data_IF_304202777416
#
_entry.id   IF_304202777416
#
_cell.length_a   1.000
_cell.length_b   1.000
_cell.length_c   1.000
_cell.angle_alpha   90.00
_cell.angle_beta   90.00
_cell.angle_gamma   90.00
#
_symmetry.space_group_name_H-M   'P 1'
#
loop_
_entity.id
_entity.type
_entity.pdbx_description
1 polymer ?
#
# COMPACT_ATOMS: atom_id res chain seq x y z
N UNK A 1 -35.07 -20.56 -3.77
CA UNK A 1 -35.76 -19.97 -3.10
C UNK A 1 -35.08 -17.98 -3.73
N UNK A 2 -35.94 -17.61 -4.17
CA UNK A 2 -35.49 -15.79 -4.27
C UNK A 2 -35.29 -15.12 -3.21
N UNK A 3 -33.98 -14.34 -2.94
CA UNK A 3 -33.93 -13.98 -1.87
C UNK A 3 -33.99 -12.49 -2.53
N UNK A 4 -34.72 -11.50 -1.34
CA UNK A 4 -34.75 -10.04 -1.48
C UNK A 4 -33.48 -9.93 -1.82
N UNK A 5 -33.42 -8.57 -2.76
CA UNK A 5 -31.78 -8.02 -3.04
C UNK A 5 -31.23 -6.94 -1.89
N UNK A 6 -32.40 -6.80 -0.82
CA UNK A 6 -32.29 -6.14 0.49
C UNK A 6 -31.71 -7.12 1.38
N UNK A 7 -31.47 -8.56 1.36
CA UNK A 7 -30.71 -9.37 1.95
C UNK A 7 -29.91 -10.05 1.36
N UNK A 8 -29.44 -10.02 0.26
CA UNK A 8 -28.58 -10.69 -0.49
C UNK A 8 -27.21 -10.70 0.47
N UNK A 9 -27.06 -9.81 0.65
CA UNK A 9 -25.41 -9.90 1.25
C UNK A 9 -25.59 -10.40 2.75
N UNK A 10 -26.96 -10.67 3.40
CA UNK A 10 -26.94 -11.14 4.82
C UNK A 10 -26.66 -12.81 4.48
N UNK A 11 -26.80 -13.35 3.37
CA UNK A 11 -26.60 -14.69 2.70
C UNK A 11 -25.49 -15.37 2.73
N UNK A 12 -24.26 -14.10 2.52
CA UNK A 12 -23.48 -14.35 2.13
C UNK A 12 -22.43 -15.85 3.21
N UNK A 13 -21.77 -16.65 2.96
CA UNK A 13 -20.70 -17.22 3.75
C UNK A 13 -19.72 -16.79 4.24
N UNK A 14 -19.32 -17.14 5.53
CA UNK A 14 -18.10 -16.22 6.32
C UNK A 14 -16.63 -16.72 5.35
N UNK A 15 -15.74 -15.33 4.94
CA UNK A 15 -14.97 -15.24 4.22
C UNK A 15 -15.04 -15.37 2.54
N UNK A 16 -16.37 -15.24 2.69
CA UNK A 16 -16.78 -14.35 0.88
C UNK A 16 -16.12 -12.85 1.12
N UNK A 17 -14.98 -13.13 -0.03
CA UNK A 17 -14.23 -12.71 -0.84
C UNK A 17 -15.16 -11.44 -2.17
N UNK A 18 -15.79 -9.95 -1.84
CA UNK A 18 -16.03 -9.62 -3.03
C UNK A 18 -15.40 -8.69 -3.82
N UNK A 19 -15.09 -8.64 -4.87
CA UNK A 19 -14.35 -7.83 -5.89
C UNK A 19 -15.55 -6.57 -6.72
N UNK A 20 -15.29 -5.38 -6.87
CA UNK A 20 -15.81 -4.48 -7.60
C UNK A 20 -14.76 -3.94 -8.44
N UNK A 21 -15.52 -4.33 -9.98
CA UNK A 21 -14.54 -3.97 -11.02
C UNK A 21 -15.42 -2.20 -12.21
N UNK A 22 -14.01 -1.88 -11.86
CA UNK A 22 -14.51 -0.34 -12.43
C UNK A 22 -14.24 -0.38 -14.32
N UNK A 23 -15.30 0.12 -14.98
CA UNK A 23 -15.22 0.37 -16.00
C UNK A 23 -14.99 -0.78 -17.35
N UNK A 24 -13.51 -0.81 -18.05
CA UNK A 24 -13.01 -2.02 -18.54
C UNK A 24 -12.68 -3.35 -17.72
N UNK A 25 -12.19 -2.87 -16.66
CA UNK A 25 -11.76 -3.85 -15.58
C UNK A 25 -12.38 -5.43 -16.06
N UNK A 26 -11.62 -6.71 -16.17
CA UNK A 26 -11.93 -7.45 -15.89
C UNK A 26 -11.69 -8.68 -15.10
N UNK A 27 -12.16 -9.23 -14.42
CA UNK A 27 -12.01 -10.50 -13.99
C UNK A 27 -11.03 -10.83 -13.81
N UNK A 28 -10.19 -10.89 -12.60
CA UNK A 28 -8.96 -11.94 -12.67
C UNK A 28 -8.81 -12.79 -12.10
N UNK A 29 -8.70 -13.97 -11.90
CA UNK A 29 -8.62 -15.14 -11.19
C UNK A 29 -7.19 -14.82 -9.19
N UNK A 30 -8.11 -15.38 -8.45
CA UNK A 30 -6.80 -15.12 -7.41
C UNK A 30 -5.59 -15.67 -7.66
N UNK A 31 -4.58 -15.46 -7.69
CA UNK A 31 -2.90 -15.43 -8.07
C UNK A 31 -2.07 -15.09 -9.64
N UNK A 32 -2.96 -14.15 -10.54
CA UNK A 32 -2.42 -14.27 -11.64
C UNK A 32 -1.74 -12.90 -10.89
N UNK A 33 -0.24 -12.97 -12.04
CA UNK A 33 0.89 -11.76 -11.19
C UNK A 33 0.40 -10.51 -11.78
N UNK A 34 -0.97 -10.13 -12.41
CA UNK A 34 -1.51 -9.03 -12.91
C UNK A 34 -2.23 -8.67 -11.77
N UNK A 35 -2.95 -8.87 -10.72
CA UNK A 35 -3.47 -8.71 -9.63
C UNK A 35 -3.46 -8.09 -8.57
N UNK A 36 -1.90 -7.38 -8.61
CA UNK A 36 -1.49 -6.77 -7.68
C UNK A 36 -1.96 -5.20 -7.52
N UNK A 37 -3.63 -5.25 -7.29
CA UNK A 37 -4.01 -4.70 -6.11
C UNK A 37 -5.25 -4.97 -5.50
N UNK A 38 -5.28 -5.71 -4.17
CA UNK A 38 -6.67 -6.20 -3.66
C UNK A 38 -7.08 -4.91 -2.20
N UNK A 39 -6.58 -3.64 -3.20
CA UNK A 39 -6.62 -2.32 -2.35
C UNK A 39 -7.65 -1.90 -3.81
N UNK A 40 -8.93 -1.59 -3.88
CA UNK A 40 -9.47 -0.42 -4.66
C UNK A 40 -9.39 0.81 -3.83
N UNK A 41 -8.76 1.52 -4.70
CA UNK A 41 -8.48 2.35 -4.29
C UNK A 41 -9.97 3.60 -4.36
N UNK A 42 -10.49 3.65 -3.35
CA UNK A 42 -11.69 4.54 -3.54
C UNK A 42 -11.75 5.72 -3.75
N UNK A 43 -11.93 6.34 -4.96
CA UNK A 43 -12.17 7.21 -5.47
C UNK A 43 -13.05 7.92 -4.69
N UNK A 44 -12.81 9.35 -4.00
CA UNK A 44 -13.43 10.30 -3.26
C UNK A 44 -14.98 10.18 -3.99
N UNK A 45 -15.89 10.30 -3.49
CA UNK A 45 -17.12 10.96 -3.87
C UNK A 45 -16.95 11.91 -4.08
N UNK A 46 -17.38 12.08 -5.72
CA UNK A 46 -17.57 14.09 -6.19
C UNK A 46 -19.23 14.09 -5.95
N UNK A 47 -19.04 14.34 -4.22
CA UNK A 47 -20.57 15.20 -4.39
C UNK A 47 -19.73 16.19 -3.40
N UNK A 48 -19.00 17.15 -3.94
CA UNK A 48 -18.85 19.11 -3.44
C UNK A 48 -18.79 19.48 -5.15
N UNK A 49 -19.78 19.95 -5.75
CA UNK A 49 -20.16 21.14 -6.55
C UNK A 49 -18.62 22.08 -6.41
N UNK A 50 -17.48 21.65 -6.93
CA UNK A 50 -16.37 22.45 -7.01
C UNK A 50 -15.62 22.70 -8.16
N UNK A 51 -15.55 23.80 -8.76
CA UNK A 51 -15.49 23.97 -10.43
C UNK A 51 -14.28 23.73 -10.50
N UNK A 52 -13.77 23.17 -11.49
CA UNK A 52 -12.72 22.96 -12.59
C UNK A 52 -11.13 23.27 -12.08
N UNK A 53 -11.34 24.33 -11.24
CA UNK A 53 -10.05 24.92 -10.75
C UNK A 53 -9.46 24.76 -9.63
N UNK A 54 -10.59 23.42 -8.66
CA UNK A 54 -9.55 22.99 -7.37
C UNK A 54 -9.12 21.57 -7.15
N UNK A 55 -9.47 21.03 -8.78
CA UNK A 55 -8.99 19.82 -9.06
C UNK A 55 -7.16 19.69 -9.21
N UNK A 56 -6.67 20.95 -9.48
CA UNK A 56 -5.28 21.15 -10.06
C UNK A 56 -4.50 21.15 -8.38
N UNK A 57 -5.49 21.50 -7.37
CA UNK A 57 -4.52 21.59 -6.05
C UNK A 57 -4.54 20.53 -5.01
N UNK A 58 -4.83 19.41 -6.07
CA UNK A 58 -5.11 17.71 -5.58
C UNK A 58 -3.83 17.08 -5.93
N UNK A 59 -2.57 17.44 -6.64
CA UNK A 59 -1.47 17.07 -6.02
C UNK A 59 -1.20 16.78 -4.86
N UNK A 60 -2.24 15.31 -4.25
CA UNK A 60 -2.17 15.28 -2.61
C UNK A 60 -0.78 14.80 -2.44
N UNK A 61 0.18 14.71 -1.71
CA UNK A 61 1.52 14.80 -1.37
C UNK A 61 1.12 12.81 -1.36
N UNK A 62 1.74 12.07 -1.59
CA UNK A 62 1.04 10.42 -1.59
C UNK A 62 1.71 9.95 -0.33
N UNK A 63 2.03 10.94 0.21
CA UNK A 63 2.58 10.31 1.92
C UNK A 63 1.44 10.63 2.83
N UNK A 64 0.65 11.63 2.29
CA UNK A 64 -1.05 11.99 3.42
C UNK A 64 -1.29 10.68 4.07
N UNK A 65 -1.70 9.69 2.92
CA UNK A 65 -2.68 8.62 3.09
C UNK A 65 -1.60 7.22 4.00
N UNK A 66 -0.69 7.29 4.06
CA UNK A 66 0.46 6.33 4.00
C UNK A 66 0.25 6.26 5.98
N UNK A 67 0.92 8.32 5.92
CA UNK A 67 1.26 8.88 7.36
C UNK A 67 -0.36 8.57 8.11
N UNK A 68 -1.18 8.79 7.65
CA UNK A 68 -2.69 8.78 8.37
C UNK A 68 -2.86 7.43 8.61
N UNK A 69 -2.65 6.46 7.86
CA UNK A 69 -2.61 4.67 8.12
C UNK A 69 -2.05 4.38 9.81
N UNK A 70 -0.77 5.23 8.86
CA UNK A 70 0.68 4.68 10.11
C UNK A 70 0.20 5.50 11.70
N UNK A 71 -0.59 6.44 11.64
CA UNK A 71 -0.82 7.15 12.70
C UNK A 71 -1.73 6.32 13.35
N UNK A 72 -2.89 5.82 12.52
CA UNK A 72 -4.34 4.72 13.06
C UNK A 72 -3.55 3.77 13.51
N UNK A 73 -3.18 2.96 13.13
CA UNK A 73 -2.28 1.73 13.60
C UNK A 73 -0.59 1.64 12.99
N UNK A 74 0.57 1.91 13.98
CA UNK A 74 1.74 1.73 13.47
C UNK A 74 2.23 0.01 13.13
N UNK A 75 1.64 -0.73 12.90
CA UNK A 75 1.84 -1.93 13.35
C UNK A 75 1.81 -2.29 11.58
N UNK A 76 1.02 -1.61 10.60
CA UNK A 76 1.15 -1.41 9.22
C UNK A 76 2.14 -0.92 8.35
N UNK A 77 2.96 -0.54 8.87
CA UNK A 77 4.76 -0.06 8.76
C UNK A 77 5.30 -1.66 8.11
N UNK A 78 5.04 -2.81 8.63
CA UNK A 78 5.56 -3.98 8.23
C UNK A 78 4.52 -4.28 6.95
N UNK A 79 3.85 -4.26 6.75
CA UNK A 79 3.04 -4.34 5.56
C UNK A 79 3.61 -3.87 3.80
N UNK A 80 4.56 -2.76 4.34
CA UNK A 80 4.84 -1.55 3.31
C UNK A 80 5.47 -2.11 2.17
N UNK A 81 5.34 -2.10 1.09
CA UNK A 81 6.67 -1.85 -0.03
C UNK A 81 7.90 -1.25 0.41
N UNK A 82 8.87 -1.78 -1.05
CA UNK A 82 10.44 -0.54 -0.71
C UNK A 82 9.78 0.54 -1.26
N UNK A 83 8.94 0.72 -1.98
CA UNK A 83 8.47 2.52 -2.95
C UNK A 83 7.75 2.69 -1.83
N UNK A 84 6.91 2.58 -0.79
CA UNK A 84 5.70 3.63 0.33
C UNK A 84 6.78 4.00 1.19
N UNK A 85 8.17 2.98 1.66
CA UNK A 85 8.99 3.03 2.66
C UNK A 85 9.89 4.49 2.11
N UNK A 86 10.64 4.36 1.00
CA UNK A 86 11.10 5.00 0.05
C UNK A 86 10.49 6.50 0.17
N UNK A 87 9.43 6.77 0.26
CA UNK A 87 8.48 7.92 -0.06
C UNK A 87 8.48 8.31 1.06
N UNK A 88 8.18 7.56 1.98
CA UNK A 88 7.95 7.96 4.08
C UNK A 88 9.46 8.15 4.54
N UNK A 89 10.35 7.25 3.79
CA UNK A 89 11.75 8.14 4.44
C UNK A 89 12.25 9.46 3.72
N UNK A 90 11.64 9.67 2.45
CA UNK A 90 11.96 11.15 1.78
C UNK A 90 11.03 11.84 1.82
N UNK A 91 10.05 11.75 3.49
CA UNK A 91 8.94 13.26 3.55
C UNK A 91 9.62 14.01 4.24
N UNK A 92 8.90 15.22 3.86
CA UNK A 92 9.64 16.96 4.84
C UNK A 92 8.07 16.52 6.00
N UNK A 93 8.91 16.29 8.06
CA UNK A 93 7.50 16.14 8.58
C UNK A 93 6.88 17.79 8.35
N UNK A 94 7.43 18.78 8.33
CA UNK A 94 7.36 20.41 8.22
C UNK A 94 5.94 20.43 7.44
N UNK A 95 5.99 19.78 6.24
CA UNK A 95 5.14 19.48 5.18
C UNK A 95 3.80 18.86 5.50
N UNK A 96 3.56 17.88 6.16
CA UNK A 96 2.76 18.01 6.73
C UNK A 96 1.81 18.03 8.34
N UNK A 97 2.23 19.10 8.65
CA UNK A 97 2.02 19.42 10.34
C UNK A 97 0.60 19.94 9.91
N UNK A 98 0.20 20.75 9.16
CA UNK A 98 -1.05 20.82 8.98
C UNK A 98 -2.20 19.68 9.06
N UNK A 99 -1.75 18.19 8.73
CA UNK A 99 -2.35 16.81 8.81
C UNK A 99 -2.06 16.90 9.93
N UNK A 100 -0.95 16.11 10.88
CA UNK A 100 -0.71 15.57 11.98
C UNK A 100 0.36 16.68 12.58
N UNK A 101 0.10 16.86 13.47
CA UNK A 101 0.15 18.16 14.33
C UNK A 101 1.28 17.91 15.06
N UNK A 102 1.54 16.33 15.32
CA UNK A 102 2.48 15.41 16.22
C UNK A 102 3.85 15.56 15.15
N UNK A 103 4.54 16.47 15.29
CA UNK A 103 6.01 16.19 14.61
C UNK A 103 6.96 15.26 15.06
N UNK A 104 6.34 14.58 15.98
CA UNK A 104 8.28 13.63 16.81
C UNK A 104 7.11 12.78 16.12
N UNK A 105 5.98 12.08 16.19
CA UNK A 105 5.73 11.21 15.68
C UNK A 105 6.10 10.90 14.05
N UNK A 106 6.16 12.23 13.52
CA UNK A 106 6.22 12.33 12.08
C UNK A 106 8.05 11.91 11.76
N UNK A 107 8.66 12.70 12.38
CA UNK A 107 10.00 12.23 12.83
C UNK A 107 10.44 10.41 12.82
N UNK A 108 9.67 10.26 14.01
CA UNK A 108 10.02 8.87 14.54
C UNK A 108 9.06 7.94 13.06
N UNK A 109 8.47 8.32 12.53
CA UNK A 109 8.06 7.36 11.18
C UNK A 109 8.92 7.37 9.80
N UNK A 110 9.19 8.69 9.90
CA UNK A 110 10.25 8.57 8.42
C UNK A 110 11.65 8.21 9.03
N UNK A 111 12.20 8.24 10.64
CA UNK A 111 13.35 6.95 10.73
C UNK A 111 12.76 5.90 10.61
N UNK A 112 12.09 5.40 10.84
CA UNK A 112 11.60 4.08 11.34
C UNK A 112 11.46 3.20 9.57
N UNK A 113 10.98 4.22 8.83
CA UNK A 113 10.66 4.00 7.19
C UNK A 113 12.31 3.69 6.58
N UNK A 114 13.04 4.71 6.75
CA UNK A 114 14.21 4.65 6.39
C UNK A 114 15.14 3.48 6.95
N UNK A 115 14.75 3.00 8.47
CA UNK A 115 15.68 1.91 8.97
C UNK A 115 14.94 0.75 8.55
N UNK A 116 13.88 0.38 8.01
CA UNK A 116 12.86 -0.78 7.38
C UNK A 116 13.44 -0.85 6.01
N UNK A 117 13.24 -0.08 5.09
CA UNK A 117 13.89 0.23 4.26
C UNK A 117 15.77 -0.47 3.68
N UNK A 118 16.12 -0.18 4.68
CA UNK A 118 17.86 -0.61 4.61
C UNK A 118 18.33 -1.87 4.85
N UNK A 119 17.15 -2.16 5.73
CA UNK A 119 17.33 -3.54 6.37
C UNK A 119 16.57 -4.76 5.62
N UNK A 120 15.71 -4.14 4.79
CA UNK A 120 15.39 -4.89 3.73
C UNK A 120 15.73 -5.18 2.53
N UNK A 121 16.63 -3.53 1.73
CA UNK A 121 17.64 -3.96 1.15
C UNK A 121 18.49 -4.79 1.43
N UNK A 122 18.81 -4.84 2.88
CA UNK A 122 20.02 -5.76 3.45
C UNK A 122 19.90 -7.38 3.12
N UNK A 123 18.64 -7.50 3.40
CA UNK A 123 18.23 -8.99 3.38
C UNK A 123 18.05 -9.44 1.87
N UNK A 124 17.58 -8.34 1.16
CA UNK A 124 17.51 -8.90 -0.67
C UNK A 124 18.93 -9.06 -1.19
N UNK A 125 20.04 -8.51 -0.98
CA UNK A 125 21.54 -8.31 -0.93
C UNK A 125 21.97 -9.69 -0.24
N UNK A 126 21.57 -10.16 0.68
CA UNK A 126 22.20 -11.47 1.12
C UNK A 126 21.75 -12.70 0.99
N UNK A 127 20.42 -12.45 0.57
CA UNK A 127 20.23 -13.30 -0.16
C UNK A 127 20.48 -13.95 -1.33
N UNK A 128 20.52 -12.80 -2.66
CA UNK A 128 21.22 -12.99 -3.71
C UNK A 128 22.21 -13.21 -4.20
N UNK A 129 23.53 -12.59 -2.69
CA UNK A 129 24.85 -13.33 -2.50
C UNK A 129 24.03 -15.07 -1.77
N UNK A 130 23.85 -15.54 -1.28
CA UNK A 130 23.40 -16.89 -1.16
C UNK A 130 23.02 -17.82 -2.27
N UNK A 131 22.09 -17.25 -3.31
CA UNK A 131 21.89 -17.87 -3.99
C UNK A 131 22.89 -17.69 -5.77
N UNK A 132 23.56 -16.40 -5.35
CA UNK A 132 24.74 -16.91 -6.38
C UNK A 132 26.21 -17.91 -6.13
N UNK A 133 26.09 -18.19 -4.51
CA UNK A 133 26.80 -19.54 -4.17
C UNK A 133 26.22 -20.48 -4.35
N UNK A 134 24.95 -20.62 -4.01
CA UNK A 134 24.09 -22.12 -4.39
C UNK A 134 24.26 -22.66 -5.80
N UNK A 135 24.08 -21.72 -6.76
CA UNK A 135 23.85 -21.80 -8.52
C UNK A 135 25.06 -22.19 -8.99
N UNK A 136 26.99 -21.14 -8.18
CA UNK A 136 27.82 -21.19 -8.57
C UNK A 136 28.46 -23.08 -7.96
N UNK A 137 28.03 -23.45 -7.10
CA UNK A 137 28.38 -24.35 -6.50
C UNK A 137 28.01 -26.04 -7.22
N UNK A 138 26.84 -25.64 -7.85
CA UNK A 138 26.42 -26.66 -8.81
C UNK A 138 27.12 -26.92 -10.04
N UNK A 139 27.34 -26.10 -10.44
CA UNK A 139 28.35 -26.47 -11.58
C UNK A 139 30.22 -27.10 -11.58
N UNK A 140 30.52 -26.97 -9.76
CA UNK A 140 31.92 -27.45 -9.91
C UNK A 140 31.88 -28.96 -9.31
N UNK A 141 30.36 -29.66 -9.20
CA UNK A 141 30.17 -30.62 -8.49
C UNK A 141 29.74 -31.76 -10.27
N UNK A 142 30.05 -31.14 -10.64
CA UNK A 142 30.00 -31.71 -12.82
C UNK A 142 30.86 -32.08 -13.09
#
# INVERSE_FOLDING_TARGET
>A
TEVDDEEYFATLERNTSLMVLQGDEKWLSPGSSKAASRYIVVDNVDHSSRTVDEAARHYRNPVEPLVSTLHGDPSHISLLGGNDLELLSDMDPDSLADIIPDRLFLEQLKQASGRFLAEKRQAQESMALLQMYATGGEMERA
#
